data_IF_637202786562
#
_entry.id   IF_637202786562
#
_cell.length_a   1.000
_cell.length_b   1.000
_cell.length_c   1.000
_cell.angle_alpha   90.00
_cell.angle_beta   90.00
_cell.angle_gamma   90.00
#
_symmetry.space_group_name_H-M   'P 1'
#
loop_
_entity.id
_entity.type
_entity.pdbx_description
1 polymer ?
#
# COMPACT_ATOMS: atom_id res chain seq x y z
N UNK A 1 -9.51 -86.98 85.73
CA UNK A 1 -10.90 -87.58 84.92
C UNK A 1 -11.23 -86.22 84.63
N UNK A 2 -11.31 -85.62 82.92
CA UNK A 2 -12.25 -84.59 82.98
C UNK A 2 -13.99 -84.76 82.63
N UNK A 3 -14.27 -84.05 83.78
CA UNK A 3 -15.90 -84.64 83.57
C UNK A 3 -16.43 -83.22 82.51
N UNK A 4 -16.99 -83.55 81.42
CA UNK A 4 -17.66 -82.75 80.38
C UNK A 4 -19.13 -82.89 81.11
N UNK A 5 -19.14 -81.73 81.20
CA UNK A 5 -20.67 -81.11 82.04
C UNK A 5 -21.50 -80.82 80.57
N UNK A 6 -21.95 -81.77 79.62
CA UNK A 6 -23.09 -81.06 78.50
C UNK A 6 -24.29 -80.67 79.00
N UNK A 7 -24.19 -79.21 79.32
CA UNK A 7 -25.50 -78.48 79.24
C UNK A 7 -26.30 -78.62 78.33
N UNK A 8 -27.29 -78.78 78.30
CA UNK A 8 -28.61 -78.88 77.03
C UNK A 8 -28.98 -77.47 77.19
N UNK A 9 -29.99 -77.26 76.58
CA UNK A 9 -30.37 -75.70 76.18
C UNK A 9 -30.64 -75.14 77.65
N UNK A 10 -29.50 -74.10 77.79
CA UNK A 10 -29.37 -73.57 79.23
C UNK A 10 -29.80 -72.29 79.22
N UNK A 11 -31.07 -71.69 79.90
CA UNK A 11 -30.76 -70.12 80.34
C UNK A 11 -30.29 -70.01 81.43
N UNK A 12 -28.71 -69.05 81.29
CA UNK A 12 -28.36 -68.62 82.33
C UNK A 12 -29.02 -66.77 82.46
N UNK A 13 -29.30 -66.97 83.41
CA UNK A 13 -30.01 -65.50 84.28
C UNK A 13 -28.81 -65.61 84.88
N UNK A 14 -27.56 -63.87 84.18
CA UNK A 14 -26.66 -63.09 85.03
C UNK A 14 -25.53 -62.71 84.56
N UNK A 15 -24.80 -62.21 84.78
CA UNK A 15 -23.72 -62.25 84.28
C UNK A 15 -22.18 -63.82 84.03
N UNK A 16 -22.05 -63.63 82.65
CA UNK A 16 -21.30 -64.96 82.68
C UNK A 16 -19.64 -64.43 82.50
N UNK A 17 -19.30 -64.75 83.35
CA UNK A 17 -17.49 -64.32 83.86
C UNK A 17 -16.92 -65.63 83.55
N UNK A 18 -16.20 -65.71 82.01
CA UNK A 18 -15.40 -66.92 81.53
C UNK A 18 -13.74 -66.76 81.35
N UNK A 19 -13.22 -67.21 82.18
CA UNK A 19 -11.42 -67.28 82.32
C UNK A 19 -11.37 -68.02 80.83
N UNK A 20 -11.39 -67.87 79.98
CA UNK A 20 -11.16 -68.16 78.48
C UNK A 20 -11.76 -67.56 77.12
N UNK A 21 -11.41 -68.20 76.14
CA UNK A 21 -12.08 -67.87 75.05
C UNK A 21 -13.13 -68.47 74.75
N UNK A 22 -14.58 -68.13 74.01
CA UNK A 22 -15.71 -68.75 73.72
C UNK A 22 -15.61 -69.34 72.44
N UNK A 23 -14.97 -70.65 72.20
CA UNK A 23 -15.45 -71.25 70.96
C UNK A 23 -16.92 -71.53 70.70
N UNK A 24 -17.64 -71.10 69.39
CA UNK A 24 -18.72 -71.48 69.61
C UNK A 24 -18.49 -72.21 68.43
N UNK A 25 -18.51 -73.89 68.62
CA UNK A 25 -17.89 -75.13 67.52
C UNK A 25 -19.00 -75.17 66.59
N UNK A 26 -20.12 -75.19 66.77
CA UNK A 26 -21.17 -75.62 65.36
C UNK A 26 -21.72 -74.09 64.99
N UNK A 27 -22.72 -74.14 64.07
CA UNK A 27 -23.00 -72.92 62.96
C UNK A 27 -24.20 -72.09 63.88
N UNK A 28 -24.45 -71.86 65.25
CA UNK A 28 -25.04 -71.27 65.81
C UNK A 28 -24.47 -69.87 66.16
N UNK A 29 -25.42 -69.13 65.42
CA UNK A 29 -24.90 -67.65 65.66
C UNK A 29 -25.10 -66.97 67.35
N UNK A 30 -24.06 -66.56 67.78
CA UNK A 30 -24.13 -65.85 69.08
C UNK A 30 -25.36 -64.53 69.25
N UNK A 31 -26.82 -64.74 69.08
CA UNK A 31 -27.63 -64.15 69.31
C UNK A 31 -27.66 -63.07 70.69
N UNK A 32 -27.37 -62.10 70.49
CA UNK A 32 -27.37 -60.66 70.85
C UNK A 32 -28.73 -59.78 71.44
N UNK A 33 -29.97 -60.27 72.34
CA UNK A 33 -30.62 -59.33 72.55
C UNK A 33 -30.63 -57.91 72.80
N UNK A 34 -29.06 -57.72 72.30
CA UNK A 34 -28.78 -55.80 72.59
C UNK A 34 -27.91 -55.63 72.18
N UNK A 35 -27.24 -54.41 72.63
CA UNK A 35 -25.51 -53.75 72.46
C UNK A 35 -24.91 -54.80 73.04
N UNK A 36 -23.89 -55.27 71.98
CA UNK A 36 -22.72 -56.11 72.51
C UNK A 36 -21.43 -55.16 72.78
N UNK A 37 -21.15 -54.73 74.17
CA UNK A 37 -19.98 -53.53 74.16
C UNK A 37 -18.61 -54.67 73.89
N UNK A 38 -18.17 -54.62 72.80
CA UNK A 38 -16.97 -54.88 72.88
C UNK A 38 -15.47 -53.93 73.86
N UNK A 39 -14.32 -54.60 74.89
CA UNK A 39 -13.92 -53.47 75.60
C UNK A 39 -12.93 -52.57 74.28
N UNK A 40 -12.67 -51.30 74.95
CA UNK A 40 -11.91 -50.81 73.96
C UNK A 40 -10.37 -51.07 73.70
N UNK A 41 -10.47 -51.77 74.38
CA UNK A 41 -9.03 -52.65 73.97
C UNK A 41 -8.57 -54.16 73.40
N UNK A 42 -9.44 -54.52 73.52
CA UNK A 42 -9.94 -55.64 72.63
C UNK A 42 -10.40 -55.47 71.04
N UNK A 43 -9.75 -56.53 69.68
CA UNK A 43 -9.94 -56.45 68.83
C UNK A 43 -11.15 -57.10 68.09
N UNK A 44 -12.43 -56.36 67.80
CA UNK A 44 -13.28 -57.31 67.11
C UNK A 44 -13.39 -57.45 65.55
N UNK A 45 -12.74 -59.05 65.50
CA UNK A 45 -12.75 -59.57 63.97
C UNK A 45 -13.58 -59.81 63.65
N UNK A 46 -14.82 -58.69 63.22
CA UNK A 46 -16.08 -59.54 62.11
C UNK A 46 -16.02 -59.90 60.59
N UNK A 47 -15.97 -61.41 60.61
CA UNK A 47 -15.36 -62.29 59.20
C UNK A 47 -16.72 -61.64 57.72
N UNK A 48 -17.84 -61.20 58.74
CA UNK A 48 -18.74 -61.28 57.39
C UNK A 48 -19.55 -60.45 58.47
N UNK A 49 -20.01 -59.70 57.28
CA UNK A 49 -21.03 -58.29 57.97
C UNK A 49 -22.18 -58.61 56.87
N UNK A 50 -23.50 -59.35 57.36
CA UNK A 50 -24.79 -59.95 55.87
C UNK A 50 -25.53 -58.69 56.79
N UNK A 51 -25.78 -57.52 57.26
CA UNK A 51 -26.42 -56.81 57.47
C UNK A 51 -25.54 -55.29 57.16
N UNK A 52 -26.64 -54.84 56.25
CA UNK A 52 -25.78 -53.51 54.49
C UNK A 52 -25.19 -52.75 55.86
N UNK A 53 -25.13 -52.44 56.96
CA UNK A 53 -24.30 -50.94 57.51
C UNK A 53 -23.11 -50.97 58.48
N UNK A 54 -22.70 -50.23 58.55
CA UNK A 54 -21.68 -50.25 59.85
C UNK A 54 -21.74 -48.66 59.72
N UNK A 55 -22.12 -48.63 61.22
CA UNK A 55 -22.58 -46.67 61.97
C UNK A 55 -22.75 -46.71 63.16
N UNK A 56 -23.44 -45.63 63.69
CA UNK A 56 -24.24 -45.72 64.53
C UNK A 56 -25.70 -45.29 64.38
N UNK A 57 -26.37 -45.74 65.54
CA UNK A 57 -27.79 -45.77 65.06
C UNK A 57 -28.09 -43.97 64.65
N UNK A 58 -27.77 -43.04 65.41
CA UNK A 58 -28.55 -41.80 65.94
C UNK A 58 -27.24 -40.74 64.55
N UNK A 59 -26.54 -41.63 63.56
CA UNK A 59 -25.47 -40.64 62.68
C UNK A 59 -26.10 -41.54 61.91
N UNK A 60 -26.34 -40.27 60.73
CA UNK A 60 -26.84 -40.43 59.28
C UNK A 60 -25.55 -41.28 58.31
N UNK A 61 -24.07 -40.93 58.91
CA UNK A 61 -23.12 -41.44 58.49
C UNK A 61 -22.56 -42.90 58.17
N UNK A 62 -23.75 -43.79 57.35
CA UNK A 62 -23.60 -45.35 57.31
C UNK A 62 -22.89 -45.77 56.29
N UNK A 63 -21.97 -46.36 56.21
CA UNK A 63 -20.81 -47.26 55.35
C UNK A 63 -21.73 -48.24 55.29
N UNK A 64 -21.92 -48.35 53.66
CA UNK A 64 -22.78 -49.72 53.60
C UNK A 64 -21.84 -50.34 52.60
N UNK A 65 -21.55 -51.69 53.00
CA UNK A 65 -20.51 -52.29 52.25
C UNK A 65 -21.07 -53.34 51.41
N UNK A 66 -21.51 -53.27 50.03
CA UNK A 66 -21.88 -54.20 48.83
C UNK A 66 -20.90 -54.84 48.45
N UNK A 67 -21.48 -56.03 47.68
CA UNK A 67 -20.03 -57.05 47.24
C UNK A 67 -19.09 -56.15 45.94
N UNK A 68 -20.00 -55.18 45.44
CA UNK A 68 -18.39 -54.33 44.25
C UNK A 68 -18.25 -52.62 44.66
N UNK A 69 -19.43 -52.38 45.62
CA UNK A 69 -19.49 -50.76 46.30
C UNK A 69 -19.52 -50.52 47.50
N UNK A 70 -18.70 -49.45 48.26
CA UNK A 70 -19.20 -48.76 48.91
C UNK A 70 -19.77 -47.98 48.89
N UNK A 71 -21.18 -47.26 49.89
CA UNK A 71 -21.99 -46.30 49.77
C UNK A 71 -21.63 -45.78 51.42
N UNK A 72 -21.56 -44.56 51.08
CA UNK A 72 -21.39 -43.71 52.29
C UNK A 72 -22.05 -42.80 52.54
N UNK A 73 -23.29 -42.96 53.18
CA UNK A 73 -24.12 -42.26 53.26
C UNK A 73 -24.21 -40.73 53.87
N UNK A 74 -22.95 -40.00 53.64
CA UNK A 74 -22.90 -38.69 54.30
C UNK A 74 -24.23 -37.33 54.21
N UNK A 75 -24.36 -37.29 55.09
CA UNK A 75 -25.51 -36.05 55.36
C UNK A 75 -24.70 -35.10 54.32
N UNK A 76 -23.69 -34.78 54.43
CA UNK A 76 -22.84 -33.88 53.55
C UNK A 76 -21.76 -33.82 52.60
N UNK A 77 -20.89 -34.82 52.72
CA UNK A 77 -19.60 -35.42 51.99
C UNK A 77 -18.66 -36.33 52.05
N UNK A 78 -18.14 -36.97 51.34
CA UNK A 78 -17.29 -37.85 51.48
C UNK A 78 -16.14 -37.26 52.15
N UNK A 79 -15.69 -37.52 53.55
CA UNK A 79 -14.38 -36.84 53.55
C UNK A 79 -13.21 -38.23 53.67
N UNK A 80 -12.04 -37.77 52.99
CA UNK A 80 -10.71 -38.14 52.37
C UNK A 80 -10.07 -37.28 53.08
N UNK A 81 -9.39 -37.70 54.20
CA UNK A 81 -8.29 -37.47 55.14
C UNK A 81 -8.36 -35.69 55.74
N UNK A 82 -9.75 -35.94 56.11
CA UNK A 82 -10.22 -34.85 56.29
C UNK A 82 -9.99 -33.60 55.62
N UNK A 83 -10.62 -33.66 54.66
CA UNK A 83 -11.38 -32.61 53.60
C UNK A 83 -12.75 -33.68 52.83
N UNK A 84 -14.08 -32.54 53.08
CA UNK A 84 -14.72 -33.31 52.53
C UNK A 84 -15.13 -33.42 50.93
N UNK A 85 -15.10 -34.13 49.98
CA UNK A 85 -15.01 -34.52 48.72
C UNK A 85 -16.63 -33.74 48.48
N UNK A 86 -16.88 -32.60 47.90
CA UNK A 86 -17.99 -32.25 47.61
C UNK A 86 -18.70 -32.62 45.71
N UNK A 87 -17.46 -32.94 44.96
CA UNK A 87 -17.82 -33.35 43.89
C UNK A 87 -18.77 -34.62 44.00
N UNK A 88 -19.95 -34.73 42.83
CA UNK A 88 -20.78 -35.68 42.39
C UNK A 88 -19.80 -36.88 41.97
N UNK A 89 -20.31 -38.17 42.03
CA UNK A 89 -19.57 -39.29 41.23
C UNK A 89 -19.68 -39.04 39.64
N UNK A 90 -19.91 -38.42 39.00
CA UNK A 90 -19.93 -38.04 37.31
C UNK A 90 -18.93 -36.84 37.68
N UNK A 91 -18.73 -36.37 38.42
CA UNK A 91 -17.33 -35.23 38.54
C UNK A 91 -16.35 -35.74 38.78
N UNK A 92 -16.18 -36.87 39.50
CA UNK A 92 -14.86 -37.12 40.00
C UNK A 92 -14.33 -38.37 38.74
N UNK A 93 -15.19 -38.85 38.40
CA UNK A 93 -15.40 -39.85 36.75
C UNK A 93 -14.42 -38.76 35.80
N UNK A 94 -14.63 -37.34 35.77
CA UNK A 94 -14.10 -36.64 34.56
C UNK A 94 -12.55 -36.45 35.01
N UNK A 95 -12.33 -36.68 36.48
CA UNK A 95 -10.68 -36.79 36.57
C UNK A 95 -9.98 -38.10 36.93
N UNK A 96 -10.76 -39.17 36.67
CA UNK A 96 -10.41 -40.49 36.76
C UNK A 96 -9.48 -40.46 35.54
N UNK A 97 -8.45 -40.59 35.39
CA UNK A 97 -7.72 -40.89 34.08
C UNK A 97 -7.23 -39.74 33.18
N UNK A 98 -7.25 -38.73 33.84
CA UNK A 98 -7.33 -37.07 33.53
C UNK A 98 -5.69 -37.25 33.86
N UNK A 99 -4.99 -36.57 33.28
CA UNK A 99 -3.52 -36.07 33.53
C UNK A 99 -2.66 -34.54 32.94
N UNK A 100 -2.24 -34.50 33.77
CA UNK A 100 -1.30 -33.13 33.82
C UNK A 100 -1.02 -32.71 32.51
N UNK A 101 -1.41 -31.45 31.66
CA UNK A 101 -0.72 -31.26 30.17
C UNK A 101 -1.02 -31.49 29.41
N UNK A 102 -2.00 -32.66 29.58
CA UNK A 102 -2.71 -33.59 28.02
C UNK A 102 -4.30 -33.33 28.57
N UNK A 103 -5.02 -33.07 27.21
CA UNK A 103 -6.23 -33.47 27.10
C UNK A 103 -6.35 -34.71 27.00
N UNK A 104 -7.27 -35.24 27.76
CA UNK A 104 -8.23 -36.34 27.17
C UNK A 104 -10.03 -36.03 26.88
N UNK A 105 -10.20 -37.04 26.38
CA UNK A 105 -11.84 -36.62 25.65
C UNK A 105 -12.17 -37.06 26.47
N UNK A 106 -13.66 -36.69 27.24
CA UNK A 106 -14.60 -36.70 28.24
C UNK A 106 -13.71 -36.51 29.34
N UNK A 107 -12.78 -35.90 29.77
CA UNK A 107 -11.93 -35.92 30.92
C UNK A 107 -11.80 -34.76 30.89
N UNK A 108 -12.14 -33.95 32.60
CA UNK A 108 -11.30 -32.61 32.61
C UNK A 108 -9.78 -32.13 32.42
N UNK A 109 -10.20 -30.74 31.64
CA UNK A 109 -8.68 -30.41 31.68
C UNK A 109 -7.95 -30.35 33.05
N UNK A 110 -6.38 -30.51 32.90
CA UNK A 110 -5.56 -30.86 34.26
C UNK A 110 -4.46 -29.73 33.68
N UNK A 111 -3.87 -28.62 33.98
CA UNK A 111 -2.41 -27.90 33.79
C UNK A 111 -1.46 -28.53 34.48
N UNK A 112 -0.62 -28.20 33.71
CA UNK A 112 1.29 -29.20 33.75
C UNK A 112 1.85 -28.29 35.20
N UNK A 113 3.06 -28.44 35.75
CA UNK A 113 3.07 -27.58 36.80
C UNK A 113 3.86 -25.99 36.24
N UNK A 114 3.70 -25.82 34.63
CA UNK A 114 4.17 -24.52 34.45
C UNK A 114 2.72 -23.67 33.78
N UNK A 115 1.54 -24.43 34.46
CA UNK A 115 0.21 -23.59 33.82
C UNK A 115 0.11 -24.51 32.58
N UNK A 116 1.15 -25.03 31.65
CA UNK A 116 0.37 -25.15 29.98
C UNK A 116 -0.66 -26.46 29.82
N UNK A 117 -1.25 -26.40 28.95
CA UNK A 117 -2.20 -27.34 28.44
C UNK A 117 -2.11 -27.75 26.92
N UNK A 118 -1.43 -28.67 26.90
CA UNK A 118 -1.12 -29.17 25.56
C UNK A 118 -2.91 -30.25 25.02
N UNK A 119 -3.23 -29.26 23.47
CA UNK A 119 -4.16 -29.87 23.26
C UNK A 119 -3.96 -30.17 21.53
N UNK A 120 -4.08 -30.90 20.83
CA UNK A 120 -4.21 -30.77 19.26
C UNK A 120 -4.62 -29.96 18.35
N UNK A 121 -5.79 -29.39 18.93
CA UNK A 121 -6.14 -27.76 18.25
C UNK A 121 -7.12 -27.27 20.05
N UNK A 122 -7.53 -25.98 19.41
CA UNK A 122 -8.31 -25.27 20.34
C UNK A 122 -9.36 -24.94 19.73
N UNK A 123 -10.19 -25.28 19.99
CA UNK A 123 -11.74 -25.15 18.78
C UNK A 123 -12.43 -24.39 19.68
N UNK A 124 -13.24 -23.08 19.74
CA UNK A 124 -13.78 -22.08 20.43
C UNK A 124 -15.37 -22.41 19.94
N UNK A 125 -16.44 -21.72 20.22
CA UNK A 125 -18.04 -21.85 19.50
C UNK A 125 -17.84 -20.68 18.68
N UNK A 126 -18.57 -20.64 17.38
CA UNK A 126 -18.93 -19.44 16.78
C UNK A 126 -19.00 -18.31 18.10
N UNK A 127 -18.04 -16.81 17.94
CA UNK A 127 -18.60 -15.73 18.11
C UNK A 127 -17.08 -16.35 19.65
N UNK A 128 -16.76 -17.54 19.85
CA UNK A 128 -15.88 -17.71 21.45
C UNK A 128 -14.58 -17.06 20.96
N UNK A 129 -14.49 -16.31 21.80
CA UNK A 129 -12.88 -15.21 22.24
C UNK A 129 -11.50 -16.61 22.46
N UNK A 130 -10.53 -16.20 22.13
CA UNK A 130 -9.73 -17.21 23.16
C UNK A 130 -8.71 -15.75 23.67
N UNK A 131 -8.95 -15.55 24.64
CA UNK A 131 -8.54 -14.13 25.01
C UNK A 131 -9.45 -13.42 26.57
N UNK A 132 -8.81 -12.38 26.69
CA UNK A 132 -9.25 -12.08 28.34
C UNK A 132 -10.81 -11.16 28.10
N UNK A 133 -12.11 -11.63 28.82
CA UNK A 133 -13.16 -10.90 28.62
C UNK A 133 -12.96 -9.61 28.61
N UNK A 134 -12.14 -8.58 29.25
CA UNK A 134 -12.40 -7.50 29.13
C UNK A 134 -10.79 -6.82 28.54
N UNK A 135 -10.30 -7.76 28.17
CA UNK A 135 -9.20 -7.05 27.04
C UNK A 135 -9.33 -7.84 25.48
N UNK A 136 -9.47 -6.65 24.48
CA UNK A 136 -10.02 -7.19 23.12
C UNK A 136 -8.34 -8.04 22.56
N UNK A 137 -7.24 -8.63 22.98
CA UNK A 137 -6.37 -8.91 22.45
C UNK A 137 -7.03 -10.26 22.91
N UNK A 138 -6.60 -11.33 22.11
CA UNK A 138 -6.26 -12.88 21.47
C UNK A 138 -5.27 -13.31 22.42
N UNK A 139 -3.94 -12.97 22.85
CA UNK A 139 -2.80 -13.26 22.42
C UNK A 139 -1.90 -12.35 22.93
N UNK A 140 -1.95 -11.89 24.73
CA UNK A 140 -1.06 -10.50 25.42
C UNK A 140 0.49 -11.10 25.36
N UNK A 141 1.19 -11.34 24.21
CA UNK A 141 2.61 -11.12 24.43
C UNK A 141 3.34 -9.61 24.73
N UNK A 142 3.59 -10.10 26.79
CA UNK A 142 4.41 -8.72 27.09
C UNK A 142 5.58 -8.34 26.49
N UNK A 143 5.91 -7.94 25.22
CA UNK A 143 6.80 -8.40 24.50
C UNK A 143 7.64 -9.48 23.44
N UNK A 144 6.83 -10.37 23.40
CA UNK A 144 7.19 -11.24 22.74
C UNK A 144 6.55 -11.21 21.21
N UNK A 145 7.02 -12.20 20.10
CA UNK A 145 6.61 -11.56 19.24
C UNK A 145 5.35 -13.11 19.36
N UNK A 146 4.59 -12.94 17.96
CA UNK A 146 3.84 -14.44 17.43
C UNK A 146 4.70 -15.44 16.16
N UNK A 147 5.54 -15.90 16.66
CA UNK A 147 6.51 -16.46 15.86
C UNK A 147 5.58 -17.92 15.31
N UNK A 148 5.29 -17.81 13.82
CA UNK A 148 4.47 -19.25 13.33
C UNK A 148 5.67 -19.80 12.63
N UNK A 149 6.05 -20.83 12.87
CA UNK A 149 7.39 -21.05 12.50
C UNK A 149 7.40 -21.88 10.82
N UNK A 150 8.44 -22.08 10.38
CA UNK A 150 8.86 -22.83 9.28
C UNK A 150 7.62 -23.79 8.38
N UNK A 151 6.48 -23.72 7.67
CA UNK A 151 6.04 -24.52 7.24
C UNK A 151 4.32 -24.64 7.52
N UNK A 152 4.77 -23.47 8.38
CA UNK A 152 2.69 -22.96 9.23
C UNK A 152 2.35 -22.05 8.26
N UNK A 153 0.84 -21.99 7.89
CA UNK A 153 0.28 -21.37 7.11
C UNK A 153 -0.31 -20.18 7.97
N UNK A 154 -0.43 -18.76 8.38
CA UNK A 154 -1.19 -17.89 8.90
C UNK A 154 -2.29 -17.30 8.21
N UNK A 155 -3.53 -18.20 8.01
CA UNK A 155 -4.57 -17.95 6.98
C UNK A 155 -5.41 -16.87 7.90
N UNK A 156 -5.62 -15.76 7.30
CA UNK A 156 -6.63 -14.74 7.69
C UNK A 156 -8.26 -14.56 6.93
N UNK A 157 -8.95 -15.66 6.74
CA UNK A 157 -10.43 -16.20 6.07
C UNK A 157 -11.15 -14.72 5.92
N UNK A 158 -11.12 -14.13 6.61
CA UNK A 158 -12.15 -13.24 6.67
C UNK A 158 -11.54 -11.57 5.86
N UNK A 159 -12.36 -11.36 5.21
CA UNK A 159 -11.94 -10.39 4.41
C UNK A 159 -12.20 -8.84 5.38
N UNK A 160 -10.76 -7.89 5.66
CA UNK A 160 -10.65 -7.11 6.95
C UNK A 160 -10.66 -7.76 8.50
N UNK A 161 -10.22 -8.94 8.37
CA UNK A 161 -9.96 -9.54 9.61
C UNK A 161 -8.08 -9.40 9.47
N UNK A 162 -7.39 -8.99 9.04
CA UNK A 162 -6.05 -8.36 9.13
C UNK A 162 -6.37 -6.76 9.14
N UNK A 163 -6.05 -6.39 11.05
CA UNK A 163 -5.76 -5.41 11.15
C UNK A 163 -4.87 -4.53 12.00
N UNK A 164 -4.45 -3.73 11.59
CA UNK A 164 -3.07 -2.65 12.37
C UNK A 164 -4.00 -1.75 13.39
N UNK A 165 -2.92 -1.16 13.97
CA UNK A 165 -3.52 -0.22 14.90
C UNK A 165 -4.40 0.92 14.68
N UNK A 166 -3.83 1.32 13.35
CA UNK A 166 -5.30 2.27 12.62
C UNK A 166 -6.71 1.56 12.06
N UNK A 167 -6.33 0.30 12.10
CA UNK A 167 -7.91 -0.09 11.32
C UNK A 167 -7.52 -1.43 10.44
N UNK A 168 -8.88 -1.42 10.02
CA UNK A 168 -8.38 -3.00 8.95
C UNK A 168 -7.97 -2.68 8.12
N UNK A 169 -6.98 -3.66 7.84
CA UNK A 169 -6.38 -3.49 5.79
C UNK A 169 -7.29 -4.42 5.22
N UNK A 170 -8.15 -3.20 4.11
CA UNK A 170 -9.20 -3.93 3.21
C UNK A 170 -8.59 -4.09 2.22
N UNK A 171 -7.09 -4.13 1.94
CA UNK A 171 -6.40 -4.73 0.45
C UNK A 171 -6.66 -6.48 0.60
N UNK A 172 -7.18 -7.03 -0.56
CA UNK A 172 -7.10 -8.54 -1.12
C UNK A 172 -5.20 -9.17 -1.52
N UNK A 173 -5.39 -10.39 -1.41
CA UNK A 173 -3.98 -10.52 -1.93
C UNK A 173 -3.40 -10.48 -3.26
N UNK A 174 -4.08 -10.02 -3.83
CA UNK A 174 -4.15 -9.54 -5.22
C UNK A 174 -3.87 -8.22 -5.12
N UNK A 175 -4.13 -7.28 -4.14
CA UNK A 175 -3.39 -6.00 -4.37
C UNK A 175 -2.26 -6.08 -3.55
N UNK A 176 -2.32 -6.68 -2.66
CA UNK A 176 -1.06 -6.47 -2.19
C UNK A 176 -0.08 -7.08 -2.83
N UNK A 177 0.03 -8.47 -3.11
CA UNK A 177 1.09 -9.14 -4.55
C UNK A 177 1.25 -7.43 -5.58
N UNK A 178 0.70 -6.37 -5.64
CA UNK A 178 1.39 -5.64 -6.50
C UNK A 178 2.67 -5.08 -5.92
N UNK A 179 2.32 -4.66 -4.62
CA UNK A 179 3.35 -4.07 -3.91
C UNK A 179 4.30 -5.01 -3.76
N UNK A 180 4.12 -6.23 -3.86
CA UNK A 180 5.53 -7.46 -3.52
C UNK A 180 6.37 -7.32 -4.58
N UNK A 181 7.55 -7.24 -4.82
CA UNK A 181 8.79 -6.92 -5.38
C UNK A 181 8.85 -5.77 -5.77
N UNK A 182 8.42 -4.98 -6.01
CA UNK A 182 8.21 -2.97 -6.20
C UNK A 182 9.05 -2.63 -5.51
N UNK A 183 9.72 -1.23 -6.22
CA UNK A 183 10.97 -1.00 -5.73
C UNK A 183 10.57 0.32 -6.05
N UNK A 184 11.70 1.11 -5.04
CA UNK A 184 11.18 2.94 -4.72
C UNK A 184 12.15 3.46 -5.93
N UNK A 185 11.43 4.18 -6.29
CA UNK A 185 11.96 5.16 -7.98
C UNK A 185 12.40 5.00 -9.04
N UNK A 186 11.53 3.29 -9.17
CA UNK A 186 11.76 2.30 -10.53
C UNK A 186 10.09 1.91 -10.91
N UNK A 187 9.96 1.77 -12.04
CA UNK A 187 8.64 1.10 -12.38
C UNK A 187 8.81 -0.21 -12.97
N UNK A 188 8.61 -1.24 -11.94
CA UNK A 188 8.38 -2.91 -12.13
C UNK A 188 6.96 -3.63 -13.19
N UNK A 189 7.22 -3.98 -14.02
CA UNK A 189 6.40 -4.77 -14.73
C UNK A 189 5.31 -5.04 -14.38
N UNK A 190 4.09 -4.64 -14.38
CA UNK A 190 2.89 -5.53 -13.58
C UNK A 190 3.05 -5.52 -11.95
N UNK A 191 3.29 -4.06 -11.15
CA UNK A 191 3.73 -4.02 -10.06
C UNK A 191 3.51 -2.79 -9.75
N UNK A 192 3.10 -1.99 -8.42
CA UNK A 192 2.79 -0.84 -7.97
C UNK A 192 3.86 -0.01 -7.89
N UNK A 193 3.52 1.44 -8.11
CA UNK A 193 4.79 2.29 -8.62
C UNK A 193 4.93 3.00 -7.15
N UNK A 194 6.69 2.91 -6.41
CA UNK A 194 6.74 3.48 -5.52
C UNK A 194 7.52 4.33 -5.99
N UNK A 195 7.39 5.80 -5.11
CA UNK A 195 8.19 6.81 -5.36
C UNK A 195 9.66 6.50 -4.54
N UNK A 196 10.28 6.83 -4.91
CA UNK A 196 11.90 7.49 -4.29
C UNK A 196 12.18 8.06 -3.21
N UNK A 197 13.23 8.27 -2.28
CA UNK A 197 12.91 9.13 -0.92
C UNK A 197 13.10 10.42 -1.24
N UNK A 198 13.13 11.08 -2.55
CA UNK A 198 12.82 12.26 -3.32
C UNK A 198 11.61 12.65 -3.52
N UNK A 199 10.56 11.53 -3.62
CA UNK A 199 9.47 11.93 -4.61
C UNK A 199 9.64 11.36 -6.26
N UNK A 200 10.52 10.91 -6.55
CA UNK A 200 11.00 11.10 -8.07
C UNK A 200 10.63 9.74 -8.32
N UNK A 201 10.15 9.22 -9.28
CA UNK A 201 9.94 7.97 -10.46
C UNK A 201 10.58 8.15 -11.68
N UNK A 202 11.28 7.08 -11.98
CA UNK A 202 11.80 7.39 -13.33
C UNK A 202 11.65 5.71 -14.23
N UNK A 203 10.70 6.21 -14.85
CA UNK A 203 9.81 5.37 -15.95
C UNK A 203 10.67 5.53 -17.07
N UNK A 204 10.71 4.73 -17.87
CA UNK A 204 11.24 4.61 -19.15
C UNK A 204 9.93 5.13 -20.66
N UNK A 205 9.39 4.68 -20.39
CA UNK A 205 8.04 5.29 -20.50
C UNK A 205 6.92 5.97 -20.11
N UNK A 206 6.54 7.24 -20.34
CA UNK A 206 5.10 7.60 -19.26
C UNK A 206 3.89 7.73 -20.46
N UNK A 207 3.11 7.46 -20.70
CA UNK A 207 1.89 7.24 -21.27
C UNK A 207 0.44 7.87 -21.01
N UNK A 208 -0.10 8.52 -21.64
CA UNK A 208 -1.62 8.78 -20.55
C UNK A 208 -2.74 8.66 -22.17
N UNK A 209 -3.74 7.84 -22.02
CA UNK A 209 -4.94 8.10 -23.10
C UNK A 209 -5.39 9.46 -23.53
N UNK A 210 -5.04 10.19 -22.13
CA UNK A 210 -5.88 11.78 -22.04
C UNK A 210 -5.00 13.29 -21.97
N UNK A 211 -3.39 12.26 -22.72
CA UNK A 211 -2.34 13.38 -22.85
C UNK A 211 -2.04 13.43 -21.48
N UNK A 212 -0.57 13.75 -21.25
CA UNK A 212 0.29 13.73 -20.18
C UNK A 212 -0.10 15.76 -19.77
N UNK A 213 -0.29 15.84 -18.56
CA UNK A 213 -0.62 17.27 -17.75
C UNK A 213 1.23 17.55 -17.25
N UNK A 214 1.84 17.87 -16.95
CA UNK A 214 3.45 18.37 -16.54
C UNK A 214 3.33 19.90 -15.85
N UNK A 215 2.49 19.78 -14.87
CA UNK A 215 2.09 21.25 -13.51
C UNK A 215 3.39 21.42 -12.87
N UNK A 216 4.62 21.82 -12.61
CA UNK A 216 5.44 22.16 -11.81
C UNK A 216 5.79 23.06 -12.52
N UNK A 217 6.13 24.52 -11.74
CA UNK A 217 6.79 25.50 -11.86
C UNK A 217 7.42 25.51 -12.89
N UNK A 218 8.82 26.41 -13.25
CA UNK A 218 9.53 26.58 -14.11
C UNK A 218 10.39 25.64 -14.73
N UNK A 219 9.99 24.02 -14.88
CA UNK A 219 10.51 23.02 -15.10
C UNK A 219 10.92 22.93 -16.65
N UNK A 220 12.06 23.09 -16.60
CA UNK A 220 12.56 22.21 -18.04
C UNK A 220 12.66 20.71 -18.96
N UNK A 221 11.36 20.70 -19.67
CA UNK A 221 11.68 19.05 -20.32
C UNK A 221 12.87 19.09 -20.64
N UNK A 222 13.97 18.81 -19.95
CA UNK A 222 15.41 18.14 -21.20
C UNK A 222 14.99 16.67 -21.33
N UNK A 223 14.95 16.79 -22.76
CA UNK A 223 14.97 15.55 -23.51
C UNK A 223 17.01 15.44 -24.02
N UNK A 224 17.07 13.72 -24.43
CA UNK A 224 18.02 13.67 -24.56
C UNK A 224 17.37 13.07 -26.51
N UNK A 225 17.33 14.08 -26.64
CA UNK A 225 16.88 13.86 -28.29
C UNK A 225 16.12 15.06 -28.89
N UNK A 226 15.11 14.51 -30.56
CA UNK A 226 14.40 15.24 -30.69
C UNK A 226 12.88 14.81 -30.34
N UNK A 227 12.35 15.73 -30.06
CA UNK A 227 10.68 15.66 -29.55
C UNK A 227 9.62 15.91 -30.80
N UNK A 228 8.92 15.50 -30.76
CA UNK A 228 7.48 15.45 -32.07
C UNK A 228 6.55 15.98 -31.33
N UNK A 229 6.20 17.13 -31.65
CA UNK A 229 4.71 17.80 -31.21
C UNK A 229 4.21 17.66 -32.56
N UNK A 230 2.63 17.39 -32.44
CA UNK A 230 2.03 17.49 -33.37
C UNK A 230 1.33 19.33 -33.21
N UNK A 231 1.45 19.88 -32.64
CA UNK A 231 1.49 21.06 -32.03
C UNK A 231 1.90 21.43 -30.22
N UNK A 232 2.77 22.71 -30.60
CA UNK A 232 2.70 23.50 -29.20
C UNK A 232 2.66 24.84 -29.32
N UNK A 233 2.01 24.87 -28.09
CA UNK A 233 1.50 26.26 -27.58
C UNK A 233 2.54 26.19 -26.84
N UNK A 234 3.38 27.63 -26.64
CA UNK A 234 4.29 27.89 -25.81
C UNK A 234 4.19 29.33 -25.61
N UNK A 235 3.49 29.68 -24.16
CA UNK A 235 2.72 31.06 -23.74
C UNK A 235 2.20 31.45 -24.81
N UNK A 236 2.39 32.43 -25.58
CA UNK A 236 1.85 33.13 -27.11
C UNK A 236 1.90 33.10 -27.78
N UNK A 237 2.46 32.02 -28.37
CA UNK A 237 3.33 31.58 -29.59
C UNK A 237 2.47 30.15 -29.53
N UNK A 238 1.71 29.54 -30.87
CA UNK A 238 1.25 28.64 -31.40
C UNK A 238 2.02 28.16 -32.74
N UNK A 239 2.92 26.83 -32.47
CA UNK A 239 3.42 26.04 -33.67
C UNK A 239 2.58 24.99 -34.20
N UNK A 240 1.72 24.94 -35.10
CA UNK A 240 1.06 23.95 -35.79
C UNK A 240 1.16 23.39 -37.10
N UNK A 241 2.24 22.33 -37.15
CA UNK A 241 2.72 22.04 -38.12
C UNK A 241 4.00 23.22 -39.02
N UNK A 242 3.89 23.55 -40.05
CA UNK A 242 4.78 24.57 -40.71
C UNK A 242 4.04 25.99 -40.27
N UNK A 243 3.01 26.54 -39.27
CA UNK A 243 2.71 27.78 -39.14
C UNK A 243 3.39 27.80 -37.52
N UNK A 244 3.56 29.23 -37.77
CA UNK A 244 3.69 29.61 -36.53
C UNK A 244 3.18 31.03 -36.11
N UNK A 245 2.53 30.83 -35.12
CA UNK A 245 1.31 32.43 -35.08
C UNK A 245 1.18 32.81 -33.57
N UNK A 246 0.89 34.36 -33.17
CA UNK A 246 0.53 34.83 -31.96
C UNK A 246 -0.55 34.46 -31.62
N UNK A 247 -0.83 34.34 -30.32
CA UNK A 247 -2.53 33.29 -29.95
C UNK A 247 -3.18 34.89 -28.97
N UNK A 248 -2.51 36.58 -29.15
CA UNK A 248 -3.09 37.69 -28.74
C UNK A 248 -3.20 38.08 -29.74
N UNK A 249 -4.69 39.18 -29.60
CA UNK A 249 -4.71 40.26 -30.98
C UNK A 249 -3.73 41.46 -30.84
N UNK A 250 -3.10 41.21 -31.97
CA UNK A 250 -1.99 42.29 -32.31
C UNK A 250 -0.43 41.95 -31.84
N UNK A 251 -0.68 40.65 -31.51
CA UNK A 251 0.69 40.10 -31.07
C UNK A 251 1.85 39.49 -32.65
N UNK A 252 2.72 40.33 -32.27
CA UNK A 252 4.02 40.38 -32.81
C UNK A 252 5.10 38.73 -32.94
N UNK A 253 5.03 38.22 -33.80
CA UNK A 253 6.35 37.28 -33.53
C UNK A 253 7.69 37.93 -33.74
N UNK A 254 8.14 37.56 -32.81
CA UNK A 254 9.80 38.37 -32.36
C UNK A 254 10.50 37.70 -32.60
N UNK A 255 11.49 37.50 -33.47
CA UNK A 255 12.33 36.00 -34.27
C UNK A 255 13.92 37.08 -33.59
N UNK A 256 14.54 37.33 -32.20
CA UNK A 256 15.69 37.35 -31.76
C UNK A 256 16.89 36.71 -31.25
N UNK A 257 17.99 36.47 -32.35
CA UNK A 257 18.63 35.09 -31.86
C UNK A 257 19.60 36.57 -30.94
N UNK A 258 20.35 35.07 -30.40
CA UNK A 258 20.99 35.59 -28.86
C UNK A 258 22.56 35.65 -29.65
N UNK A 259 22.96 36.76 -29.18
CA UNK A 259 24.61 36.63 -29.11
C UNK A 259 24.85 37.85 -30.38
N UNK A 260 25.22 37.80 -31.81
CA UNK A 260 25.54 37.21 -32.57
C UNK A 260 24.69 36.74 -33.82
N UNK A 261 23.99 36.01 -33.76
CA UNK A 261 23.34 34.84 -34.29
C UNK A 261 22.19 36.03 -35.41
N UNK A 262 21.89 35.30 -36.52
CA UNK A 262 20.98 35.86 -37.32
C UNK A 262 19.49 35.09 -37.33
N UNK A 263 18.65 35.19 -38.33
CA UNK A 263 17.63 34.69 -38.52
C UNK A 263 17.39 34.52 -40.22
N UNK A 264 17.74 33.04 -39.80
CA UNK A 264 18.08 32.32 -41.34
C UNK A 264 16.57 31.45 -42.03
N UNK A 265 16.26 32.21 -43.02
CA UNK A 265 15.20 31.62 -44.24
C UNK A 265 16.02 30.31 -44.86
N UNK A 266 15.62 29.40 -45.24
CA UNK A 266 15.93 28.21 -45.84
C UNK A 266 16.51 28.53 -47.04
N UNK A 267 16.01 27.06 -47.97
CA UNK A 267 16.73 27.16 -49.46
C UNK A 267 15.60 28.29 -50.60
N UNK A 268 14.63 28.86 -49.93
CA UNK A 268 13.53 29.57 -50.46
C UNK A 268 14.10 30.99 -50.38
N UNK A 269 13.01 31.70 -50.77
CA UNK A 269 12.91 33.64 -50.89
C UNK A 269 11.99 33.73 -49.41
N UNK A 270 12.40 35.00 -49.12
CA UNK A 270 11.27 35.16 -47.92
C UNK A 270 10.06 35.49 -48.80
N UNK A 271 9.05 35.33 -48.87
CA UNK A 271 7.50 35.44 -49.05
C UNK A 271 7.63 36.65 -48.42
N UNK A 272 6.77 37.99 -49.24
CA UNK A 272 6.35 38.90 -48.41
C UNK A 272 4.95 39.43 -48.97
N UNK A 273 3.96 39.18 -48.39
CA UNK A 273 2.47 39.27 -48.98
C UNK A 273 2.50 39.07 -50.25
N UNK A 274 2.34 37.59 -50.53
CA UNK A 274 2.70 36.38 -51.97
C UNK A 274 3.80 36.61 -52.93
N UNK A 275 4.62 37.84 -52.99
CA UNK A 275 5.50 37.81 -53.58
C UNK A 275 7.39 37.45 -52.87
N UNK A 276 7.97 36.83 -53.60
CA UNK A 276 9.23 36.82 -53.70
C UNK A 276 9.77 37.58 -53.34
N UNK A 277 10.65 38.13 -52.43
CA UNK A 277 12.04 39.05 -52.23
C UNK A 277 13.23 38.30 -52.76
N UNK A 278 12.89 38.20 -54.23
CA UNK A 278 14.33 37.70 -54.88
C UNK A 278 15.11 38.39 -54.83
N UNK A 279 15.63 39.57 -54.11
CA UNK A 279 16.97 40.43 -53.76
C UNK A 279 18.25 39.67 -53.08
N UNK A 280 18.95 40.12 -53.01
CA UNK A 280 20.19 39.57 -52.05
C UNK A 280 20.18 40.70 -51.06
N UNK A 281 20.79 40.43 -49.73
CA UNK A 281 21.23 41.34 -48.69
C UNK A 281 22.09 42.56 -48.90
N UNK A 282 23.13 42.26 -49.84
CA UNK A 282 23.74 43.09 -50.59
C UNK A 282 22.90 44.31 -51.26
N UNK A 283 21.88 43.83 -52.63
CA UNK A 283 21.02 44.44 -53.46
C UNK A 283 19.97 45.50 -52.33
N UNK A 284 19.33 44.84 -51.17
CA UNK A 284 18.25 45.11 -50.05
C UNK A 284 19.47 46.74 -49.37
N UNK A 285 20.34 46.39 -49.12
CA UNK A 285 21.10 47.22 -48.33
C UNK A 285 21.66 48.56 -49.64
N UNK A 286 21.23 48.37 -50.82
CA UNK A 286 21.66 49.39 -51.22
C UNK A 286 20.51 50.35 -51.32
N UNK A 287 19.31 49.89 -51.31
CA UNK A 287 18.26 50.71 -51.20
C UNK A 287 17.72 50.63 -49.86
N UNK A 288 18.35 50.44 -48.69
CA UNK A 288 17.94 51.08 -47.73
C UNK A 288 18.99 52.76 -47.41
N UNK A 289 18.40 53.06 -46.60
CA UNK A 289 18.46 55.03 -46.94
C UNK A 289 18.32 55.73 -48.22
N UNK A 290 18.21 55.23 -49.21
CA UNK A 290 17.62 55.32 -50.28
C UNK A 290 16.56 56.29 -50.44
N UNK A 291 16.26 57.33 -51.11
CA UNK A 291 15.42 58.29 -51.65
C UNK A 291 14.81 58.70 -52.31
N UNK A 292 13.28 58.94 -52.90
CA UNK A 292 12.34 59.10 -53.79
C UNK A 292 13.01 60.58 -54.26
N UNK A 293 13.09 60.42 -55.70
CA UNK A 293 14.06 61.75 -56.54
C UNK A 293 15.38 62.25 -56.29
N UNK A 294 16.11 62.24 -55.21
CA UNK A 294 17.35 62.34 -54.69
C UNK A 294 18.40 61.18 -55.00
N UNK A 295 19.37 61.18 -55.45
CA UNK A 295 20.13 60.64 -55.17
C UNK A 295 21.55 60.36 -53.99
N UNK A 296 21.06 59.01 -53.24
CA UNK A 296 22.17 59.27 -52.13
C UNK A 296 23.04 58.26 -52.71
N UNK A 297 24.88 58.58 -52.31
CA UNK A 297 25.97 58.10 -53.05
C UNK A 297 25.67 56.65 -52.67
N UNK A 298 26.48 55.96 -53.43
CA UNK A 298 26.51 54.58 -52.90
C UNK A 298 25.19 53.93 -52.66
N UNK A 299 24.10 54.30 -53.10
CA UNK A 299 22.55 53.70 -53.04
C UNK A 299 21.87 53.45 -54.37
N UNK A 300 20.88 52.93 -54.29
CA UNK A 300 19.88 52.88 -55.41
C UNK A 300 19.44 54.05 -55.34
N UNK A 301 18.88 54.09 -57.04
CA UNK A 301 18.14 55.40 -57.46
C UNK A 301 16.76 55.07 -57.24
N UNK A 302 15.70 55.75 -56.70
CA UNK A 302 14.38 55.67 -56.33
C UNK A 302 13.79 56.91 -57.13
N UNK A 303 13.03 56.62 -58.37
CA UNK A 303 12.31 58.27 -59.20
C UNK A 303 11.04 58.55 -57.68
N UNK A 304 11.37 59.99 -58.33
CA UNK A 304 10.38 60.44 -57.12
C UNK A 304 9.10 60.58 -57.80
N UNK A 305 7.75 60.85 -57.33
CA UNK A 305 6.41 60.53 -57.38
C UNK A 305 5.79 60.63 -58.62
N UNK A 306 7.05 61.88 -59.66
CA UNK A 306 6.20 62.36 -60.79
C UNK A 306 7.51 61.35 -61.76
N UNK A 307 8.33 60.36 -61.84
CA UNK A 307 9.11 59.70 -62.35
C UNK A 307 10.34 60.16 -62.73
N UNK A 308 10.80 61.37 -61.93
CA UNK A 308 12.25 62.15 -62.09
C UNK A 308 13.14 61.67 -61.16
N UNK A 309 14.43 62.30 -61.68
CA UNK A 309 15.45 61.94 -60.91
C UNK A 309 16.13 63.53 -60.60
N UNK A 310 16.78 63.73 -59.77
CA UNK A 310 17.43 65.10 -59.57
C UNK A 310 18.93 64.38 -59.29
N UNK A 311 19.76 64.85 -59.79
CA UNK A 311 21.15 64.47 -59.76
C UNK A 311 21.64 65.98 -59.78
N UNK A 312 22.44 65.99 -59.09
CA UNK A 312 23.77 66.99 -58.97
C UNK A 312 24.69 67.29 -59.79
N UNK A 313 24.81 65.77 -60.54
CA UNK A 313 25.54 65.94 -62.02
C UNK A 313 25.63 64.65 -62.76
N UNK A 314 25.32 64.31 -64.16
CA UNK A 314 25.08 63.33 -64.23
C UNK A 314 26.13 63.19 -65.59
N UNK A 315 26.75 62.00 -64.84
CA UNK A 315 27.75 61.72 -65.97
C UNK A 315 28.00 59.91 -66.60
N UNK A 316 27.32 60.19 -67.95
CA UNK A 316 27.34 59.07 -68.77
C UNK A 316 28.45 58.46 -69.43
N UNK A 317 28.98 57.31 -69.80
CA UNK A 317 30.08 56.60 -70.39
C UNK A 317 29.84 56.89 -71.91
N UNK A 318 28.31 56.65 -72.19
CA UNK A 318 27.59 56.89 -73.88
C UNK A 318 26.76 57.93 -73.80
N UNK A 319 25.33 57.77 -74.71
CA UNK A 319 25.07 58.53 -75.23
C UNK A 319 23.91 59.21 -74.16
N UNK A 320 23.37 60.40 -73.67
CA UNK A 320 22.01 60.94 -73.42
C UNK A 320 21.51 60.61 -74.27
N UNK A 321 19.93 60.08 -74.50
CA UNK A 321 19.07 60.07 -75.32
C UNK A 321 17.64 60.63 -74.23
N UNK A 322 17.29 61.82 -74.92
CA UNK A 322 16.06 62.45 -74.44
C UNK A 322 14.71 61.92 -75.60
N UNK A 323 13.66 61.43 -74.64
CA UNK A 323 12.87 61.36 -75.35
C UNK A 323 11.75 62.64 -76.31
N UNK A 324 12.22 63.74 -75.32
CA UNK A 324 11.56 65.01 -75.05
C UNK A 324 12.89 66.17 -75.28
N UNK A 325 12.41 67.20 -75.17
CA UNK A 325 13.26 68.51 -75.31
C UNK A 325 14.05 68.03 -74.05
N UNK A 326 15.63 68.17 -74.48
CA UNK A 326 16.64 68.28 -73.67
C UNK A 326 16.95 69.76 -73.17
N UNK A 327 16.21 70.04 -72.17
CA UNK A 327 16.72 71.36 -71.54
C UNK A 327 17.84 72.13 -70.48
N UNK A 328 18.71 72.67 -71.33
CA UNK A 328 20.03 72.94 -70.17
C UNK A 328 19.99 74.77 -69.89
N UNK A 329 19.43 74.67 -69.08
CA UNK A 329 19.38 76.20 -68.53
C UNK A 329 20.54 77.26 -68.42
N UNK A 330 21.74 76.86 -68.67
CA UNK A 330 23.01 77.54 -68.84
C UNK A 330 23.95 76.65 -69.89
N UNK A 331 25.09 76.46 -69.92
CA UNK A 331 26.29 77.00 -71.02
C UNK A 331 26.57 74.97 -71.12
N UNK A 332 26.20 74.38 -72.13
CA UNK A 332 26.71 73.58 -73.22
C UNK A 332 27.54 73.76 -73.87
N UNK A 333 28.85 73.07 -73.16
CA UNK A 333 30.08 72.47 -73.72
C UNK A 333 30.23 71.03 -74.48
N UNK A 334 30.49 71.22 -75.99
CA UNK A 334 30.44 69.84 -76.61
C UNK A 334 31.33 69.84 -77.30
N UNK A 335 32.33 68.69 -77.30
CA UNK A 335 33.37 68.77 -77.23
C UNK A 335 33.99 68.14 -78.89
N UNK A 336 32.56 66.99 -79.15
CA UNK A 336 32.68 66.43 -80.50
C UNK A 336 31.83 67.28 -81.60
N UNK A 337 31.03 66.64 -82.63
CA UNK A 337 30.66 66.97 -83.61
C UNK A 337 28.72 67.28 -82.99
N UNK A 338 28.08 68.19 -83.92
CA UNK A 338 26.78 68.06 -83.57
C UNK A 338 26.31 67.44 -84.75
N UNK A 339 25.67 66.56 -85.17
CA UNK A 339 25.32 65.39 -86.53
C UNK A 339 23.72 66.08 -86.55
N UNK A 340 23.57 66.40 -87.42
CA UNK A 340 22.07 66.74 -87.41
C UNK A 340 21.17 67.76 -86.61
N UNK A 341 20.95 68.65 -86.76
CA UNK A 341 19.91 69.97 -86.64
C UNK A 341 18.66 70.08 -87.82
N UNK A 342 17.81 69.47 -87.71
CA UNK A 342 16.49 69.67 -88.69
C UNK A 342 15.90 70.53 -87.96
N UNK A 343 15.82 71.68 -88.38
CA UNK A 343 15.21 72.83 -88.20
C UNK A 343 15.60 74.36 -87.56
N UNK A 344 17.03 74.12 -87.41
CA UNK A 344 17.69 75.14 -86.75
C UNK A 344 18.45 76.17 -87.87
N UNK A 345 17.61 77.39 -88.32
CA UNK A 345 17.79 78.55 -89.02
C UNK A 345 19.79 78.49 -88.69
N UNK A 346 20.30 79.17 -89.31
CA UNK A 346 21.82 78.62 -88.84
C UNK A 346 22.12 80.09 -88.13
N UNK A 347 21.17 81.02 -87.83
CA UNK A 347 21.28 82.10 -86.31
C UNK A 347 21.07 81.74 -85.17
N UNK A 348 20.52 80.77 -84.73
CA UNK A 348 20.48 80.36 -83.03
C UNK A 348 21.45 79.48 -82.52
N UNK A 349 22.69 79.50 -83.65
CA UNK A 349 23.96 78.81 -83.04
C UNK A 349 25.18 79.92 -82.43
N UNK A 350 24.75 80.97 -81.43
CA UNK A 350 25.84 81.75 -80.98
C UNK A 350 27.01 80.93 -80.47
N UNK A 351 28.33 80.47 -81.60
CA UNK A 351 29.25 79.74 -80.89
C UNK A 351 29.92 80.61 -79.90
N UNK A 352 29.90 81.60 -79.47
CA UNK A 352 30.82 82.60 -78.77
C UNK A 352 32.07 81.56 -78.40
#
# INVERSE_FOLDING_TARGET
MAYKFQFGQAILSGALDQEGDIDILDSGELKMAGTTTIANNRNATLAAVTATTLGHTDDTDLITLADTSITIAADTALTYKGTAITSTGAELNLVDGAGAGNVVNNKAVIYNANGVVIGQSLATADDGNIGNVTNNDLLTLAAAEVTVKSNSDFTVAKAGGFKLSDGAVTSTAAELNLLDTAAAGTVVNSKAVIYSGTGAVTASNLSSSNGLSISQGAATITKAGAATFTAMDADNIKIDGNVISSTNSNGNIELTPAGTGEVLIGAANLNYAGDAVTSTGAELNLLDGSGAGSIVNSKAVIYSATGAVTASAVSSSGDIVSNGELVMQGNATIRGQIVNLPGVAAASLDTG
#
